data_IF_478720190134
#
_entry.id   IF_478720190134
#
_cell.length_a   1.000
_cell.length_b   1.000
_cell.length_c   1.000
_cell.angle_alpha   90.00
_cell.angle_beta   90.00
_cell.angle_gamma   90.00
#
_symmetry.space_group_name_H-M   'P 1'
#
loop_
_entity.id
_entity.type
_entity.pdbx_description
1 polymer ?
#
# COMPACT_ATOMS: atom_id res chain seq x y z
N UNK A 1 -16.13 -4.81 -14.59
CA UNK A 1 -15.71 -5.50 -13.19
C UNK A 1 -17.50 -6.32 -13.06
N UNK A 2 -17.97 -6.89 -12.14
CA UNK A 2 -18.96 -7.49 -12.17
C UNK A 2 -19.85 -7.00 -10.67
N UNK A 3 -21.04 -7.44 -10.73
CA UNK A 3 -21.73 -7.08 -9.75
C UNK A 3 -21.27 -7.74 -8.15
N UNK A 4 -20.59 -6.46 -7.07
CA UNK A 4 -20.53 -6.70 -6.03
C UNK A 4 -19.00 -7.00 -5.63
N UNK A 5 -17.98 -6.76 -6.88
CA UNK A 5 -16.66 -6.73 -7.38
C UNK A 5 -16.46 -5.16 -7.84
N UNK A 6 -15.75 -4.94 -6.58
CA UNK A 6 -14.98 -3.02 -7.38
C UNK A 6 -13.43 -3.06 -7.21
N UNK A 7 -12.97 -2.17 -7.59
CA UNK A 7 -11.25 -2.05 -7.56
C UNK A 7 -11.18 -0.79 -7.49
N UNK A 8 -10.27 -0.89 -6.22
CA UNK A 8 -9.67 0.46 -6.23
C UNK A 8 -8.28 0.80 -6.72
N UNK A 9 -8.05 1.47 -7.69
CA UNK A 9 -7.18 1.74 -8.87
C UNK A 9 -6.13 2.35 -8.04
N UNK A 10 -4.84 2.03 -8.31
CA UNK A 10 -3.74 2.95 -7.91
C UNK A 10 -3.82 4.07 -9.15
N UNK A 11 -3.36 5.18 -8.61
CA UNK A 11 -3.08 6.54 -9.92
C UNK A 11 -1.39 6.23 -9.42
N UNK A 12 -1.01 6.11 -11.14
CA UNK A 12 0.37 5.89 -11.25
C UNK A 12 0.97 7.09 -10.89
N UNK A 13 2.19 6.72 -9.49
CA UNK A 13 2.89 7.76 -9.19
C UNK A 13 4.18 7.05 -8.31
N UNK A 14 4.97 7.55 -7.87
CA UNK A 14 6.06 7.48 -7.13
C UNK A 14 5.72 6.25 -5.78
N UNK A 15 6.03 5.31 -6.57
CA UNK A 15 5.91 4.47 -4.94
C UNK A 15 4.28 3.90 -4.80
N UNK A 16 3.46 4.18 -5.86
CA UNK A 16 2.28 3.66 -6.06
C UNK A 16 2.48 2.37 -6.91
N UNK A 17 2.02 0.72 -6.20
CA UNK A 17 2.30 -0.19 -7.39
C UNK A 17 1.08 -1.08 -6.84
N UNK A 18 0.01 -0.91 -6.59
CA UNK A 18 -1.18 -2.04 -6.50
C UNK A 18 -2.10 -1.49 -6.78
N UNK A 19 -3.32 -2.37 -6.94
CA UNK A 19 -4.52 -2.30 -6.80
C UNK A 19 -5.38 -3.12 -5.60
N UNK A 20 -6.57 -2.68 -4.57
CA UNK A 20 -7.00 -3.66 -3.96
C UNK A 20 -8.56 -3.76 -4.59
N UNK A 21 -8.67 -5.15 -5.01
CA UNK A 21 -10.12 -5.87 -5.43
C UNK A 21 -11.04 -5.96 -3.75
N UNK A 22 -12.43 -5.58 -4.03
CA UNK A 22 -13.42 -5.34 -2.91
C UNK A 22 -14.24 -6.03 -3.56
N UNK A 23 -14.72 -6.88 -2.94
CA UNK A 23 -15.85 -7.99 -2.88
C UNK A 23 -16.65 -8.21 -1.69
N UNK A 24 -18.06 -7.83 -2.06
CA UNK A 24 -19.13 -8.18 -1.57
C UNK A 24 -19.80 -9.49 -1.50
N UNK A 25 -19.68 -10.12 -0.13
CA UNK A 25 -20.59 -11.48 -0.16
C UNK A 25 -21.64 -10.88 0.65
N UNK A 26 -22.52 -12.40 1.19
CA UNK A 26 -23.83 -12.01 2.03
C UNK A 26 -22.70 -12.33 3.60
N UNK A 27 -21.84 -12.82 3.70
CA UNK A 27 -20.91 -12.48 5.10
C UNK A 27 -20.30 -11.79 5.46
N UNK A 28 -20.23 -10.48 4.77
CA UNK A 28 -19.21 -9.31 4.39
C UNK A 28 -18.10 -8.60 3.42
N UNK A 29 -17.72 -8.31 3.52
CA UNK A 29 -16.73 -7.88 2.37
C UNK A 29 -15.37 -8.23 3.09
N UNK A 30 -14.56 -8.98 1.23
CA UNK A 30 -13.10 -9.47 1.29
C UNK A 30 -12.36 -8.40 0.54
N UNK A 31 -11.54 -7.86 1.50
CA UNK A 31 -10.53 -7.29 0.67
C UNK A 31 -9.27 -8.11 0.38
N UNK A 32 -8.73 -7.60 -1.11
CA UNK A 32 -7.72 -8.34 -2.08
C UNK A 32 -6.67 -7.31 -1.98
N UNK A 33 -5.97 -7.56 -0.78
CA UNK A 33 -4.52 -6.60 -1.51
C UNK A 33 -4.23 -5.30 -0.88
N UNK A 34 -3.13 -4.66 -0.08
CA UNK A 34 -3.99 -3.53 0.84
C UNK A 34 -2.77 -2.65 0.25
N UNK A 35 -2.28 -2.28 -0.91
CA UNK A 35 -1.20 -1.42 -1.08
C UNK A 35 -0.28 -1.35 -0.66
N UNK A 36 0.85 -0.47 -1.01
CA UNK A 36 1.93 0.14 -0.63
C UNK A 36 2.67 0.22 1.20
N UNK A 37 1.68 1.01 1.19
CA UNK A 37 1.67 1.78 2.79
C UNK A 37 0.36 1.87 3.43
N UNK A 38 0.16 1.91 4.90
CA UNK A 38 -1.17 2.25 5.57
C UNK A 38 -1.89 2.95 5.06
N UNK A 39 -1.35 4.79 4.96
CA UNK A 39 -1.81 5.52 4.29
C UNK A 39 -2.74 5.38 2.63
N UNK A 40 -2.21 4.24 2.26
CA UNK A 40 -2.95 4.44 0.99
C UNK A 40 -4.09 3.08 1.06
N UNK A 41 -3.95 2.50 2.25
CA UNK A 41 -5.21 1.49 2.52
C UNK A 41 -6.07 1.94 3.33
N UNK A 42 -5.83 3.32 4.27
CA UNK A 42 -6.91 4.12 4.75
C UNK A 42 -7.35 4.83 3.76
N UNK A 43 -7.39 5.39 2.75
CA UNK A 43 -8.30 5.93 1.57
C UNK A 43 -9.06 5.09 1.44
N UNK A 44 -8.97 3.62 1.36
CA UNK A 44 -10.00 2.93 0.66
C UNK A 44 -10.63 2.83 1.97
N UNK A 45 -10.36 2.37 3.15
CA UNK A 45 -10.98 1.84 4.24
C UNK A 45 -11.94 3.45 4.57
N UNK A 46 -11.86 4.08 4.31
CA UNK A 46 -12.48 5.61 4.47
C UNK A 46 -13.50 6.12 3.11
N UNK A 47 -13.35 4.88 2.23
CA UNK A 47 -14.63 5.30 0.97
C UNK A 47 -15.12 3.75 0.93
N UNK A 48 -15.34 3.17 1.85
CA UNK A 48 -15.72 1.79 1.47
C UNK A 48 -17.09 1.80 1.95
N UNK A 49 -17.61 2.77 3.33
CA UNK A 49 -18.68 3.25 3.34
C UNK A 49 -19.84 3.57 2.15
N UNK A 50 -18.66 4.18 0.92
CA UNK A 50 -19.48 4.61 -0.06
C UNK A 50 -19.94 3.71 -0.91
N UNK A 51 -19.70 2.51 -0.91
CA UNK A 51 -19.58 1.18 -1.57
C UNK A 51 -20.85 0.02 -0.76
N UNK A 52 -20.82 0.07 0.22
CA UNK A 52 -21.24 -0.66 1.75
C UNK A 52 -21.00 -0.89 2.73
N UNK A 53 -22.35 -0.76 3.32
CA UNK A 53 -22.09 -0.56 5.00
C UNK A 53 -21.72 -2.46 5.56
N UNK A 54 -21.20 -2.89 4.71
CA UNK A 54 -21.11 -4.61 5.71
C UNK A 54 -19.98 -4.46 6.02
N UNK A 55 -19.34 -5.18 7.12
CA UNK A 55 -18.11 -5.01 7.85
C UNK A 55 -17.49 -5.89 6.72
N UNK A 56 -15.80 -5.63 6.80
CA UNK A 56 -14.91 -6.25 6.15
C UNK A 56 -14.60 -7.65 7.06
N UNK A 57 -14.78 -8.88 6.72
CA UNK A 57 -14.37 -9.83 7.48
C UNK A 57 -13.23 -10.20 7.15
N UNK A 58 -12.95 -10.16 5.49
CA UNK A 58 -11.53 -10.81 5.64
C UNK A 58 -10.40 -10.06 4.41
N UNK A 59 -8.88 -9.60 4.94
CA UNK A 59 -8.22 -8.91 4.23
C UNK A 59 -6.95 -10.03 3.71
N UNK A 60 -6.73 -10.18 2.34
CA UNK A 60 -6.20 -11.36 1.36
C UNK A 60 -4.94 -10.96 0.95
N UNK A 61 -4.02 -11.45 1.61
CA UNK A 61 -2.72 -11.43 0.74
C UNK A 61 -2.30 -11.94 -0.74
N UNK A 62 -2.53 -11.58 -1.44
CA UNK A 62 -2.13 -12.55 -2.85
C UNK A 62 -0.78 -13.28 -2.94
N UNK A 63 -0.22 -11.89 -2.18
CA UNK A 63 1.98 -12.97 -2.43
C UNK A 63 2.20 -11.66 -1.27
N UNK A 64 3.69 -12.29 -1.27
CA UNK A 64 4.66 -11.40 0.21
C UNK A 64 5.19 -10.14 -0.67
N UNK A 65 5.39 -9.23 -1.72
CA UNK A 65 5.36 -8.20 -2.02
C UNK A 65 4.96 -7.10 -1.23
N UNK A 66 5.93 -6.09 -0.69
CA UNK A 66 5.61 -5.25 -0.39
C UNK A 66 3.95 -4.54 -0.53
N UNK A 67 3.79 -3.90 -1.86
CA UNK A 67 3.12 -3.04 -2.63
C UNK A 67 1.28 -4.01 -2.28
N UNK A 68 1.51 -5.25 -1.71
CA UNK A 68 -0.22 -6.05 -2.17
C UNK A 68 -0.51 -6.57 -0.29
N UNK A 69 0.78 -5.83 0.65
CA UNK A 69 0.67 -6.23 2.15
C UNK A 69 0.98 -4.95 3.31
N UNK A 70 1.34 -4.25 2.69
CA UNK A 70 2.26 -3.08 4.21
C UNK A 70 0.65 -2.30 4.18
N UNK A 71 -0.17 -2.28 3.81
CA UNK A 71 -1.44 -1.23 4.17
C UNK A 71 -1.72 -2.68 5.15
N UNK A 72 -1.62 -3.65 5.47
CA UNK A 72 -2.20 -4.76 6.60
C UNK A 72 -2.50 -3.58 7.73
N UNK A 73 -1.21 -3.12 8.37
CA UNK A 73 -1.60 -2.49 9.56
C UNK A 73 -2.69 -1.56 9.66
N UNK A 74 -3.54 -0.93 8.82
CA UNK A 74 -4.90 -0.05 9.00
C UNK A 74 -5.99 -1.22 9.48
N UNK A 75 -6.47 -1.94 8.90
CA UNK A 75 -7.21 -3.20 9.22
C UNK A 75 -7.86 -3.22 10.08
N UNK A 76 -6.76 -3.16 11.70
CA UNK A 76 -7.11 -4.31 12.53
C UNK A 76 -7.53 -3.10 13.57
N UNK A 77 -7.32 -1.41 13.08
CA UNK A 77 -7.91 -0.39 13.50
C UNK A 77 -9.33 0.06 13.43
N UNK A 78 -9.71 -0.54 12.28
CA UNK A 78 -10.49 -0.15 11.35
C UNK A 78 -11.82 -1.22 11.35
N UNK A 79 -11.03 -2.69 11.51
CA UNK A 79 -11.88 -4.05 11.29
C UNK A 79 -11.66 -4.93 12.31
N UNK A 80 -11.62 -4.67 13.72
CA UNK A 80 -10.70 -5.34 15.05
C UNK A 80 -11.62 -7.37 14.70
N UNK A 81 -12.65 -7.15 13.56
CA UNK A 81 -12.85 -8.67 13.67
C UNK A 81 -12.70 -9.19 12.19
N UNK A 82 -11.67 -8.42 11.42
CA UNK A 82 -11.63 -9.11 10.47
C UNK A 82 -10.06 -9.46 10.73
N UNK A 83 -10.38 -10.93 9.39
CA UNK A 83 -9.09 -11.56 10.04
C UNK A 83 -8.40 -11.64 8.24
N UNK A 84 -6.72 -11.46 8.95
CA UNK A 84 -5.75 -11.15 7.58
C UNK A 84 -5.17 -12.72 7.77
N UNK A 85 -5.43 -12.98 5.90
CA UNK A 85 -5.88 -14.23 5.54
C UNK A 85 -4.23 -14.47 4.52
N UNK A 86 -3.83 -15.46 4.12
CA UNK A 86 -2.91 -15.78 2.91
C UNK A 86 -2.61 -17.30 3.00
N UNK A 87 -1.95 -17.82 1.73
CA UNK A 87 -1.45 -19.00 1.75
C UNK A 87 -0.07 -19.32 2.32
N UNK A 88 -0.06 -20.60 3.42
CA UNK A 88 1.18 -20.71 3.67
C UNK A 88 2.51 -20.46 3.32
N UNK A 89 2.84 -20.60 2.25
CA UNK A 89 3.68 -20.22 1.31
C UNK A 89 4.42 -18.53 1.37
N UNK A 90 3.01 -17.87 1.08
CA UNK A 90 3.39 -16.43 1.25
C UNK A 90 3.33 -16.10 2.45
N UNK A 91 2.58 -16.73 3.46
CA UNK A 91 3.31 -16.44 5.16
C UNK A 91 4.59 -16.73 5.35
N UNK A 92 5.09 -17.33 4.94
CA UNK A 92 6.23 -18.18 4.69
C UNK A 92 7.55 -16.81 4.45
N UNK A 93 7.26 -16.49 3.28
CA UNK A 93 7.63 -15.66 2.15
C UNK A 93 7.73 -14.29 2.59
N UNK A 94 6.70 -13.56 3.63
CA UNK A 94 5.92 -12.30 4.22
C UNK A 94 6.95 -12.69 5.55
N UNK A 95 7.70 -13.31 5.93
CA UNK A 95 8.51 -13.50 7.10
C UNK A 95 9.85 -13.45 6.75
N UNK A 96 9.86 -14.18 6.19
CA UNK A 96 11.55 -14.66 5.89
C UNK A 96 12.33 -13.76 4.85
N UNK A 97 11.38 -12.91 3.87
CA UNK A 97 11.40 -12.19 2.94
C UNK A 97 10.97 -10.79 3.06
N UNK A 98 10.23 -10.54 3.34
CA UNK A 98 8.87 -9.51 3.74
C UNK A 98 9.47 -8.36 4.39
N UNK A 99 9.82 -9.00 6.13
CA UNK A 99 10.13 -8.24 6.71
C UNK A 99 11.55 -7.98 5.88
N UNK A 100 12.30 -8.66 5.75
CA UNK A 100 13.76 -8.26 5.12
C UNK A 100 14.05 -6.84 4.09
N UNK A 101 12.27 -6.78 3.65
CA UNK A 101 12.12 -5.53 2.26
C UNK A 101 12.15 -4.91 2.90
N UNK A 102 11.30 -4.37 3.89
CA UNK A 102 11.15 -3.13 4.86
C UNK A 102 12.30 -2.77 5.31
N UNK A 103 13.35 -3.72 5.61
CA UNK A 103 14.57 -3.23 5.92
C UNK A 103 15.36 -2.67 5.11
N UNK A 104 15.29 -3.22 4.04
CA UNK A 104 15.84 -2.98 3.02
C UNK A 104 15.12 -1.76 2.13
N UNK A 105 14.16 -1.26 2.08
CA UNK A 105 13.59 -0.24 1.27
C UNK A 105 14.26 1.19 2.70
N UNK A 106 14.02 1.06 4.28
CA UNK A 106 14.67 1.79 4.87
C UNK A 106 15.88 2.44 4.77
N UNK A 107 16.66 1.17 4.09
CA UNK A 107 17.84 1.59 3.80
C UNK A 107 18.48 2.36 2.50
N UNK A 108 17.45 1.94 1.69
CA UNK A 108 17.89 2.34 0.24
C UNK A 108 16.92 3.82 -0.21
N UNK A 109 15.52 3.94 0.47
CA UNK A 109 14.90 5.10 -0.01
C UNK A 109 16.15 6.50 0.10
N UNK A 110 16.76 6.68 1.34
CA UNK A 110 17.74 8.14 1.25
C UNK A 110 18.24 8.09 -0.18
N UNK A 111 18.73 7.16 -0.01
CA UNK A 111 19.73 7.03 -1.54
C UNK A 111 19.13 7.70 -2.79
N UNK A 112 17.70 6.87 -2.74
CA UNK A 112 16.64 7.81 -3.89
C UNK A 112 16.18 8.70 -4.06
N UNK A 113 16.09 9.35 -2.40
CA UNK A 113 15.72 10.81 -2.17
C UNK A 113 16.67 12.00 -2.07
N UNK A 114 18.24 11.17 -2.26
CA UNK A 114 19.20 11.91 -2.73
C UNK A 114 19.47 12.25 -4.24
N UNK A 115 19.29 11.10 -5.24
CA UNK A 115 19.30 11.17 -6.48
C UNK A 115 18.19 12.33 -7.05
N UNK A 116 16.52 11.82 -6.26
CA UNK A 116 15.95 13.26 -7.02
C UNK A 116 16.17 14.45 -6.45
N UNK A 117 16.60 14.80 -5.00
CA UNK A 117 17.20 16.17 -5.07
C UNK A 117 18.36 16.30 -6.39
N UNK A 118 18.92 15.53 -5.98
CA UNK A 118 20.00 15.81 -7.48
C UNK A 118 19.69 15.91 -8.94
N UNK A 119 18.99 15.56 -9.66
CA UNK A 119 17.89 15.58 -10.33
C UNK A 119 17.30 16.76 -10.74
N UNK A 120 16.35 17.34 -9.25
CA UNK A 120 15.56 18.09 -9.20
C UNK A 120 17.03 19.72 -9.49
N UNK A 121 17.84 19.47 -8.78
CA UNK A 121 19.03 20.60 -9.29
C UNK A 121 19.58 20.97 -10.44
N UNK A 122 19.45 19.69 -11.39
CA UNK A 122 19.75 19.49 -12.71
C UNK A 122 18.78 19.65 -13.56
N UNK A 123 17.54 19.60 -13.32
CA UNK A 123 16.33 19.90 -14.07
C UNK A 123 16.13 21.69 -15.02
N UNK A 124 16.35 21.19 -16.10
CA UNK A 124 16.30 22.20 -17.57
C UNK A 124 15.05 22.71 -17.77
N UNK A 125 13.76 22.20 -17.00
CA UNK A 125 12.84 22.68 -17.49
C UNK A 125 11.11 22.82 -16.43
N UNK A 126 10.28 23.36 -16.31
CA UNK A 126 9.48 23.45 -15.21
C UNK A 126 9.05 22.40 -14.93
N UNK A 127 8.44 21.71 -16.05
CA UNK A 127 7.32 20.29 -16.36
C UNK A 127 8.44 18.92 -15.29
N UNK A 128 9.69 19.21 -15.56
CA UNK A 128 10.59 18.30 -15.32
C UNK A 128 10.51 18.36 -13.55
N UNK A 129 10.89 19.81 -13.36
CA UNK A 129 11.11 20.00 -11.83
C UNK A 129 9.69 19.72 -11.35
N UNK A 130 9.07 20.38 -11.93
CA UNK A 130 7.33 18.98 -10.86
C UNK A 130 7.17 18.20 -10.59
N UNK A 131 7.32 17.58 -12.07
CA UNK A 131 7.46 15.93 -11.61
C UNK A 131 8.17 15.59 -10.33
N UNK A 132 9.55 16.16 -10.15
CA UNK A 132 10.95 15.71 -9.56
C UNK A 132 10.31 16.65 -8.28
N UNK A 133 9.50 17.09 -8.14
CA UNK A 133 9.27 18.00 -6.68
C UNK A 133 8.03 16.91 -6.29
N UNK A 134 7.15 16.46 -6.77
CA UNK A 134 6.06 15.96 -6.53
C UNK A 134 6.80 14.22 -5.90
N UNK A 135 7.46 14.05 -6.98
CA UNK A 135 8.41 12.30 -6.65
C UNK A 135 8.83 12.45 -5.28
N UNK A 136 9.63 13.63 -5.21
CA UNK A 136 10.40 13.74 -3.93
C UNK A 136 9.51 13.99 -2.31
N UNK A 137 8.38 13.98 -2.74
CA UNK A 137 7.79 14.72 -1.70
C UNK A 137 7.47 13.17 -1.51
N UNK A 138 6.80 12.19 -2.34
CA UNK A 138 6.07 11.19 -2.15
C UNK A 138 7.27 10.02 -1.56
N UNK A 139 8.30 10.70 -2.18
CA UNK A 139 9.36 9.53 -1.52
C UNK A 139 9.80 9.26 -0.23
N UNK A 140 9.72 10.71 0.16
CA UNK A 140 9.83 11.56 1.45
C UNK A 140 9.17 10.73 2.35
N UNK A 141 7.70 10.98 2.21
CA UNK A 141 6.40 10.27 2.86
C UNK A 141 6.16 9.22 2.76
N UNK A 142 7.10 8.42 1.90
CA UNK A 142 6.76 6.56 1.98
C UNK A 142 8.11 6.49 3.25
N UNK A 143 9.34 7.16 2.68
CA UNK A 143 10.03 6.81 3.96
C UNK A 143 10.08 7.23 5.55
N UNK A 144 8.74 7.96 5.96
CA UNK A 144 8.14 8.27 6.86
C UNK A 144 7.39 7.09 7.31
N UNK A 145 6.60 6.36 6.22
CA UNK A 145 5.78 5.73 6.62
C UNK A 145 6.39 3.98 6.74
N UNK A 146 7.31 3.74 5.65
CA UNK A 146 8.28 2.62 6.50
C UNK A 146 8.88 2.25 7.21
N UNK A 147 9.71 3.83 8.03
CA UNK A 147 9.96 3.83 8.91
C UNK A 147 9.33 3.29 10.23
N UNK A 148 7.60 4.12 10.26
CA UNK A 148 6.75 3.54 11.58
C UNK A 148 6.60 2.44 10.75
N UNK A 149 6.26 1.37 9.93
CA UNK A 149 5.81 0.35 9.69
C UNK A 149 5.58 -1.01 10.75
N UNK A 150 4.68 -1.08 10.69
CA UNK A 150 4.08 -2.24 11.74
C UNK A 150 3.35 -3.13 11.32
N UNK A 151 4.12 -4.57 10.30
CA UNK A 151 3.48 -4.85 9.40
C UNK A 151 2.10 -5.95 10.43
N UNK A 152 1.39 -6.43 9.71
CA UNK A 152 0.21 -7.10 10.33
C UNK A 152 -0.08 -8.09 9.58
#
# INVERSE_FOLDING_TARGET
>A
MADGVHVAVAAPAYKVNSNTAIIESDGGVIIVDTHSKPSAARVIIDRLGDITTKPVRYVVNTHFHWDHWHGNEAYPAAYPDAEIVTNQLTREAMVKKGLKRIQDHVRQVPGEIARLRADLAAAGTPARRARLEADLRLAESYLAEVNALKPA
#
